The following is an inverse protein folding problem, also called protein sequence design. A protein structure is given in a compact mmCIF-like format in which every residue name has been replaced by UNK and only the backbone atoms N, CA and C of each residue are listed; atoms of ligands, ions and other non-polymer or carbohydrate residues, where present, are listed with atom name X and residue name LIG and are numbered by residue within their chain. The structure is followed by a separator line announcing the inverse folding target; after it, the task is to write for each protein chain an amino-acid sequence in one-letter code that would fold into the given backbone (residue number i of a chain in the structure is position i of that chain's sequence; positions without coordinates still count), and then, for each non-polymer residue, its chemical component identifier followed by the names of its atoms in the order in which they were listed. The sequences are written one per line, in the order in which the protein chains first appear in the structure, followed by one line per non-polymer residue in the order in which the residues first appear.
data_IF_175771542730
#
_entry.id   IF_175771542730
#
_cell.length_a   1.000
_cell.length_b   1.000
_cell.length_c   1.000
_cell.angle_alpha   90.00
_cell.angle_beta   90.00
_cell.angle_gamma   90.00
#
_symmetry.space_group_name_H-M   'P 1'
#
loop_
_entity.id
_entity.type
_entity.pdbx_description
1 polymer ?
#
# COMPACT_ATOMS: atom_id res chain seq x y z
N UNK A 1 65.85 -70.87 -32.83
CA UNK A 1 65.25 -71.87 -32.50
C UNK A 1 64.27 -72.60 -31.32
N UNK A 2 63.49 -73.20 -31.88
CA UNK A 2 62.21 -73.68 -31.21
C UNK A 2 62.39 -73.60 -29.45
N UNK A 3 61.10 -73.47 -28.48
CA UNK A 3 60.40 -74.10 -27.68
C UNK A 3 58.97 -73.41 -27.66
N UNK A 4 58.07 -74.17 -28.12
CA UNK A 4 56.61 -74.52 -27.55
C UNK A 4 56.89 -74.68 -26.32
N UNK A 5 56.01 -74.30 -25.31
CA UNK A 5 54.68 -74.58 -24.58
C UNK A 5 53.52 -74.21 -24.41
N UNK A 6 52.29 -74.75 -24.61
CA UNK A 6 50.98 -74.42 -24.21
C UNK A 6 50.84 -74.62 -22.94
N UNK A 7 50.15 -74.13 -21.98
CA UNK A 7 48.89 -73.79 -20.48
C UNK A 7 47.92 -72.89 -20.80
N UNK A 8 46.90 -73.54 -20.90
CA UNK A 8 45.37 -72.61 -20.33
C UNK A 8 45.40 -72.21 -19.20
N UNK A 9 44.79 -70.89 -19.60
CA UNK A 9 44.16 -70.22 -18.71
C UNK A 9 42.83 -69.16 -18.83
N UNK A 10 41.87 -70.07 -18.15
CA UNK A 10 40.43 -69.66 -18.00
C UNK A 10 40.61 -68.14 -16.93
N UNK A 11 40.12 -67.15 -17.49
CA UNK A 11 39.23 -65.90 -16.56
C UNK A 11 38.80 -64.88 -17.10
N UNK A 12 37.78 -64.51 -17.06
CA UNK A 12 36.81 -62.82 -16.94
C UNK A 12 36.92 -62.16 -18.17
N UNK A 13 36.15 -62.22 -19.27
CA UNK A 13 36.11 -60.86 -19.62
C UNK A 13 34.96 -59.90 -18.38
N UNK A 14 35.37 -58.88 -18.98
CA UNK A 14 35.04 -58.06 -17.79
C UNK A 14 33.58 -57.22 -18.59
N UNK A 15 32.94 -57.28 -18.92
CA UNK A 15 31.86 -55.92 -19.46
C UNK A 15 31.13 -55.23 -18.45
N UNK A 16 31.70 -54.13 -19.00
CA UNK A 16 31.80 -52.86 -18.48
C UNK A 16 29.84 -52.76 -18.82
N UNK A 17 29.05 -52.82 -17.86
CA UNK A 17 27.53 -52.23 -17.81
C UNK A 17 28.05 -51.05 -17.17
N UNK A 18 27.49 -50.32 -18.56
CA UNK A 18 27.09 -48.98 -18.59
C UNK A 18 25.60 -48.36 -17.79
N UNK A 19 25.45 -48.52 -16.28
CA UNK A 19 24.76 -48.16 -15.71
C UNK A 19 24.15 -46.44 -16.57
N UNK A 20 23.35 -46.61 -17.15
CA UNK A 20 22.61 -44.73 -17.67
C UNK A 20 21.38 -44.94 -16.51
N UNK A 21 21.60 -43.94 -15.58
CA UNK A 21 21.29 -43.73 -14.07
C UNK A 21 20.62 -42.59 -15.11
N UNK A 22 19.06 -42.85 -15.71
CA UNK A 22 17.86 -41.75 -16.30
C UNK A 22 17.23 -41.33 -14.89
N UNK A 23 17.95 -40.04 -14.36
CA UNK A 23 17.51 -39.12 -13.34
C UNK A 23 16.10 -38.76 -13.72
N UNK A 24 14.96 -39.41 -13.49
CA UNK A 24 13.71 -38.63 -13.49
C UNK A 24 13.18 -37.50 -12.66
N UNK A 25 13.46 -36.30 -13.06
CA UNK A 25 13.31 -35.13 -11.92
C UNK A 25 11.88 -35.68 -11.77
N UNK A 26 11.26 -35.62 -10.68
CA UNK A 26 10.11 -35.18 -10.24
C UNK A 26 9.74 -34.07 -10.34
N UNK A 27 8.60 -33.74 -10.79
CA UNK A 27 7.72 -32.27 -10.70
C UNK A 27 7.98 -31.97 -9.83
N UNK A 28 8.52 -31.04 -9.04
CA UNK A 28 8.64 -30.24 -7.97
C UNK A 28 7.10 -29.81 -7.60
N UNK A 29 6.38 -30.94 -6.55
CA UNK A 29 5.16 -30.08 -6.08
C UNK A 29 5.64 -28.62 -5.66
N UNK A 30 5.01 -27.52 -6.18
CA UNK A 30 5.60 -26.13 -5.68
C UNK A 30 4.30 -26.23 -4.52
N UNK A 31 5.22 -26.25 -3.40
CA UNK A 31 4.98 -25.81 -2.21
C UNK A 31 4.00 -24.58 -2.03
N UNK A 32 2.66 -24.84 -1.45
CA UNK A 32 1.32 -24.20 -1.18
C UNK A 32 2.44 -23.03 -0.57
N UNK A 33 2.27 -21.64 -0.77
CA UNK A 33 2.62 -20.53 -0.31
C UNK A 33 2.49 -20.15 0.82
N UNK A 34 3.46 -19.83 2.46
CA UNK A 34 3.25 -19.81 3.26
C UNK A 34 1.95 -18.64 3.98
N UNK A 35 1.05 -19.15 4.74
CA UNK A 35 0.23 -18.16 4.87
C UNK A 35 0.01 -18.53 6.60
N UNK A 36 -0.66 -17.29 6.71
CA UNK A 36 -1.04 -16.69 8.55
C UNK A 36 -2.78 -16.55 8.57
N UNK A 37 -3.49 -18.00 9.45
CA UNK A 37 -4.57 -17.47 9.26
C UNK A 37 -4.67 -16.25 10.13
N UNK A 38 -6.05 -15.27 9.75
CA UNK A 38 -6.01 -13.99 10.20
C UNK A 38 -7.30 -13.89 10.73
N UNK A 39 -7.92 -12.70 11.23
CA UNK A 39 -9.10 -12.09 11.62
C UNK A 39 -10.27 -12.58 11.10
N UNK A 40 -11.24 -12.87 11.10
CA UNK A 40 -12.50 -13.24 10.45
C UNK A 40 -12.31 -14.12 9.64
N UNK A 41 -11.72 -15.23 9.89
CA UNK A 41 -11.24 -16.43 8.93
C UNK A 41 -10.12 -16.03 7.45
N UNK A 42 -10.19 -15.21 7.43
CA UNK A 42 -9.17 -14.41 6.75
C UNK A 42 -7.81 -15.01 6.54
N UNK A 43 -6.79 -15.08 5.64
CA UNK A 43 -5.63 -15.50 5.50
C UNK A 43 -4.68 -14.50 5.06
N UNK A 44 -3.40 -14.29 5.65
CA UNK A 44 -2.43 -13.40 4.90
C UNK A 44 -1.48 -14.42 4.50
N UNK A 45 -1.15 -13.94 2.93
CA UNK A 45 -0.57 -15.05 1.93
C UNK A 45 1.19 -14.45 1.64
N UNK A 46 1.94 -14.90 1.97
CA UNK A 46 3.46 -14.52 1.86
C UNK A 46 3.66 -14.67 0.31
N UNK A 47 3.61 -13.72 -0.48
CA UNK A 47 3.86 -13.90 -1.76
C UNK A 47 5.20 -14.45 -2.55
N UNK A 48 5.37 -15.43 -3.00
CA UNK A 48 6.54 -15.40 -4.09
C UNK A 48 6.39 -14.39 -4.79
N UNK A 49 8.28 -14.18 -5.42
CA UNK A 49 8.77 -13.20 -5.67
C UNK A 49 7.99 -13.28 -6.94
N UNK A 50 7.27 -14.32 -7.96
CA UNK A 50 6.57 -13.99 -9.06
C UNK A 50 5.06 -13.60 -8.68
N UNK A 51 4.38 -13.71 -7.83
CA UNK A 51 3.39 -13.48 -7.33
C UNK A 51 3.07 -11.71 -6.74
N UNK A 52 4.63 -11.72 -6.26
CA UNK A 52 4.71 -9.95 -6.04
C UNK A 52 4.58 -9.28 -7.38
N UNK A 53 5.61 -9.68 -8.37
CA UNK A 53 5.98 -9.53 -9.26
C UNK A 53 4.79 -9.15 -10.35
N UNK A 54 3.74 -9.87 -10.38
CA UNK A 54 2.06 -9.70 -10.69
C UNK A 54 1.46 -8.91 -10.49
N UNK A 55 1.38 -9.17 -9.04
CA UNK A 55 0.52 -7.88 -8.02
C UNK A 55 1.05 -6.36 -8.60
N UNK A 56 2.20 -6.14 -8.06
CA UNK A 56 2.63 -4.32 -8.11
C UNK A 56 2.44 -3.98 -9.38
N UNK A 57 2.82 -5.14 -10.68
CA UNK A 57 3.06 -4.43 -11.92
C UNK A 57 1.45 -4.48 -12.48
N UNK A 58 0.48 -5.06 -11.98
CA UNK A 58 -0.88 -4.64 -12.83
C UNK A 58 -1.06 -3.47 -13.20
N UNK A 59 -1.88 -3.60 -14.49
CA UNK A 59 -2.26 -2.75 -14.77
C UNK A 59 -3.87 -2.30 -14.47
N UNK A 60 -4.01 -1.37 -13.06
CA UNK A 60 -5.14 -1.60 -12.04
C UNK A 60 -5.49 0.70 -12.02
N UNK A 61 -6.29 0.50 -11.40
CA UNK A 61 -6.70 2.38 -11.10
C UNK A 61 -5.40 3.13 -10.38
N UNK A 62 -4.49 2.46 -9.68
CA UNK A 62 -3.59 3.72 -9.67
C UNK A 62 -2.60 3.66 -10.06
N UNK A 63 -2.48 2.52 -10.89
CA UNK A 63 -1.51 3.04 -12.12
C UNK A 63 -2.26 3.65 -13.59
N UNK A 64 -3.09 3.34 -13.57
CA UNK A 64 -3.54 4.28 -14.45
C UNK A 64 -3.71 6.04 -13.99
N UNK A 65 -3.53 5.94 -12.60
CA UNK A 65 -3.42 7.54 -12.39
C UNK A 65 -2.39 7.86 -11.95
N UNK A 66 -1.33 7.46 -11.93
CA UNK A 66 -0.05 8.05 -12.07
C UNK A 66 0.23 8.58 -13.67
N UNK A 67 0.93 10.15 -13.01
CA UNK A 67 1.54 10.76 -14.10
C UNK A 67 2.84 11.03 -14.11
N UNK A 68 2.74 11.68 -15.31
CA UNK A 68 4.25 11.76 -15.63
C UNK A 68 5.29 12.32 -14.95
N UNK A 69 5.27 13.59 -14.24
CA UNK A 69 5.98 14.00 -13.76
C UNK A 69 5.93 13.21 -12.25
N UNK A 70 5.00 12.71 -11.91
CA UNK A 70 4.69 11.36 -11.02
C UNK A 70 6.08 10.41 -10.46
N UNK A 71 5.54 9.62 -11.70
CA UNK A 71 7.06 9.07 -11.98
C UNK A 71 8.60 9.28 -12.07
N UNK A 72 8.65 10.36 -12.14
CA UNK A 72 10.08 10.93 -12.62
C UNK A 72 10.19 11.27 -11.44
N UNK A 73 9.67 11.93 -9.90
CA UNK A 73 9.69 12.10 -9.26
C UNK A 73 9.79 10.20 -8.13
N UNK A 74 8.73 9.45 -8.46
CA UNK A 74 9.06 7.91 -7.50
C UNK A 74 10.08 7.48 -8.22
N UNK A 75 10.69 7.73 -9.15
CA UNK A 75 12.07 6.96 -10.21
C UNK A 75 13.45 8.11 -9.68
N UNK A 76 13.18 8.81 -9.25
CA UNK A 76 14.19 9.87 -9.53
C UNK A 76 14.64 10.02 -10.26
N UNK A 77 14.20 10.56 -11.49
CA UNK A 77 14.95 10.55 -12.86
C UNK A 77 14.53 12.15 -13.40
N UNK A 78 15.75 12.89 -13.73
CA UNK A 78 16.00 13.93 -14.39
C UNK A 78 14.84 14.12 -15.71
N UNK A 79 15.07 12.46 -16.64
CA UNK A 79 14.66 12.70 -17.70
C UNK A 79 13.45 12.11 -17.91
N UNK A 80 12.35 12.19 -18.63
CA UNK A 80 10.80 11.45 -19.19
C UNK A 80 11.16 10.13 -18.89
N UNK A 81 9.90 9.22 -17.65
CA UNK A 81 9.74 7.74 -17.82
C UNK A 81 8.89 7.74 -18.36
N UNK A 82 9.21 6.55 -18.99
CA UNK A 82 7.87 5.89 -19.67
C UNK A 82 7.03 4.85 -18.43
N UNK A 83 5.88 4.83 -18.60
CA UNK A 83 5.17 3.89 -18.45
C UNK A 83 5.45 2.46 -17.93
N UNK A 84 6.00 1.95 -19.08
CA UNK A 84 6.57 0.62 -19.05
C UNK A 84 8.03 0.75 -18.42
N UNK A 85 8.68 1.60 -18.03
CA UNK A 85 9.83 1.76 -17.57
C UNK A 85 9.80 1.96 -15.94
N UNK A 86 8.26 2.11 -15.53
CA UNK A 86 8.27 2.45 -14.39
C UNK A 86 7.53 1.34 -13.61
N UNK A 87 6.78 0.25 -14.69
CA UNK A 87 6.55 -1.14 -13.79
C UNK A 87 7.35 -1.77 -13.88
N UNK A 88 8.05 -1.77 -15.15
CA UNK A 88 9.59 -2.78 -14.87
C UNK A 88 10.38 -2.24 -13.47
N UNK A 89 10.63 -0.95 -12.96
CA UNK A 89 11.21 -1.14 -11.90
C UNK A 89 9.95 -1.36 -10.64
N UNK A 90 9.11 -1.46 -10.76
CA UNK A 90 8.06 -1.95 -9.75
C UNK A 90 8.54 -3.20 -9.11
N UNK A 91 8.39 -4.14 -10.58
CA UNK A 91 8.83 -5.75 -10.84
C UNK A 91 9.95 -6.01 -10.31
N UNK A 92 10.80 -4.62 -10.56
CA UNK A 92 12.31 -5.08 -10.25
C UNK A 92 12.98 -5.37 -8.80
N UNK A 93 11.61 -4.41 -7.88
CA UNK A 93 12.36 -3.85 -7.05
C UNK A 93 11.55 -5.64 -5.70
N UNK A 94 10.65 -6.38 -6.41
CA UNK A 94 10.20 -7.61 -5.61
C UNK A 94 11.44 -8.62 -5.04
N UNK A 95 11.11 -8.78 -4.00
CA UNK A 95 12.49 -9.73 -3.15
C UNK A 95 11.66 -11.03 -2.44
N UNK A 96 12.58 -12.00 -2.75
CA UNK A 96 12.05 -13.13 -2.14
C UNK A 96 12.20 -13.05 -0.41
N UNK A 97 11.16 -13.53 0.24
CA UNK A 97 10.96 -13.67 1.90
C UNK A 97 12.23 -14.17 2.12
N UNK A 98 12.77 -13.77 3.47
CA UNK A 98 13.25 -14.34 4.05
C UNK A 98 13.07 -15.16 5.72
N UNK A 99 13.41 -15.97 6.23
CA UNK A 99 12.79 -16.91 7.44
C UNK A 99 12.59 -15.86 8.58
N UNK A 100 13.71 -14.73 8.93
CA UNK A 100 13.41 -14.16 10.14
C UNK A 100 12.07 -12.81 9.61
N UNK A 101 12.41 -12.43 7.91
CA UNK A 101 10.94 -11.54 8.00
C UNK A 101 9.40 -11.64 8.17
N UNK A 102 9.50 -13.55 8.02
CA UNK A 102 8.74 -14.17 7.92
C UNK A 102 8.35 -13.69 9.51
N UNK A 103 8.79 -14.51 10.30
CA UNK A 103 8.49 -14.81 11.93
C UNK A 103 8.33 -12.72 12.42
N UNK A 104 8.57 -11.78 11.70
CA UNK A 104 8.29 -10.56 12.01
C UNK A 104 6.90 -10.64 12.10
N UNK A 105 6.90 -10.59 10.99
CA UNK A 105 5.25 -10.72 9.67
C UNK A 105 4.43 -11.70 10.96
N UNK A 106 4.72 -12.71 11.30
CA UNK A 106 3.74 -13.64 11.80
C UNK A 106 3.45 -13.21 13.27
N UNK A 107 4.33 -12.43 13.92
CA UNK A 107 4.27 -12.14 14.96
C UNK A 107 3.36 -10.76 15.41
N UNK A 108 3.63 -9.98 14.37
CA UNK A 108 2.63 -8.53 14.13
C UNK A 108 1.39 -9.13 13.46
N UNK A 109 1.06 -10.04 12.53
CA UNK A 109 -0.23 -10.23 12.16
C UNK A 109 -1.06 -10.95 13.63
N UNK A 110 -0.45 -11.74 14.49
CA UNK A 110 -0.97 -12.12 15.76
C UNK A 110 -1.60 -11.21 16.75
N UNK A 111 -0.45 -9.87 16.78
CA UNK A 111 -0.80 -8.64 17.75
C UNK A 111 -1.79 -8.46 17.44
N UNK A 112 -1.97 -7.48 16.07
CA UNK A 112 -3.29 -7.46 15.34
C UNK A 112 -4.58 -7.82 15.45
N UNK A 113 -4.64 -9.07 15.32
CA UNK A 113 -5.84 -10.29 14.95
C UNK A 113 -6.20 -10.43 16.53
N UNK A 114 -5.32 -10.43 17.40
CA UNK A 114 -5.35 -10.65 19.24
C UNK A 114 -6.44 -9.14 19.16
N UNK A 115 -5.55 -7.84 18.86
CA UNK A 115 -6.18 -6.27 19.04
C UNK A 115 -7.69 -6.23 18.21
N UNK A 116 -7.94 -7.05 17.06
CA UNK A 116 -9.05 -6.68 16.59
C UNK A 116 -9.79 -7.83 17.08
N UNK A 117 -10.22 -8.72 18.21
CA UNK A 117 -10.95 -9.22 19.01
C UNK A 117 -12.33 -8.64 19.32
N UNK A 118 -13.05 -8.60 19.37
CA UNK A 118 -14.50 -7.87 19.04
C UNK A 118 -14.58 -6.74 18.29
N UNK A 119 -14.60 -6.53 17.58
CA UNK A 119 -14.50 -5.54 16.15
C UNK A 119 -14.81 -6.48 15.29
N UNK A 120 -16.20 -6.15 14.43
CA UNK A 120 -16.40 -6.41 13.14
C UNK A 120 -15.41 -5.61 11.80
N UNK A 121 -14.01 -6.72 11.86
CA UNK A 121 -13.46 -6.30 10.51
C UNK A 121 -13.12 -6.67 9.27
N UNK A 122 -14.20 -6.79 8.63
CA UNK A 122 -14.05 -7.68 7.35
C UNK A 122 -12.81 -7.33 6.52
N UNK A 123 -12.04 -8.54 6.32
CA UNK A 123 -11.06 -8.37 4.79
C UNK A 123 -11.55 -9.52 3.88
N UNK A 124 -11.05 -9.48 2.77
CA UNK A 124 -10.70 -10.40 1.80
C UNK A 124 -10.25 -11.80 2.58
N UNK A 125 -11.02 -13.01 1.91
CA UNK A 125 -10.65 -14.17 2.42
C UNK A 125 -9.18 -14.57 2.18
N UNK A 126 -8.02 -14.12 1.04
CA UNK A 126 -6.77 -13.78 1.10
C UNK A 126 -6.09 -12.14 0.84
N UNK A 127 -5.47 -11.89 1.69
CA UNK A 127 -4.81 -10.87 1.65
C UNK A 127 -2.96 -11.36 1.47
N UNK A 128 -2.25 -10.96 0.15
CA UNK A 128 -1.50 -11.21 0.21
C UNK A 128 -0.34 -9.77 0.79
N UNK A 129 0.57 -10.43 1.12
CA UNK A 129 1.55 -9.78 1.41
C UNK A 129 2.98 -10.18 0.45
N UNK A 130 3.53 -8.50 0.43
CA UNK A 130 4.48 -8.64 -1.11
C UNK A 130 5.75 -7.76 -0.44
N UNK A 131 6.53 -8.64 -0.77
CA UNK A 131 8.23 -8.33 0.24
C UNK A 131 8.75 -7.54 -1.03
N UNK A 132 9.01 -6.43 -0.90
CA UNK A 132 10.04 -5.19 -2.12
C UNK A 132 10.68 -4.18 -1.62
N UNK A 133 11.74 -3.67 -2.36
CA UNK A 133 12.81 -3.08 -2.08
C UNK A 133 12.55 -1.58 -1.41
N UNK A 134 13.81 -1.40 -0.94
CA UNK A 134 13.48 0.42 -0.51
C UNK A 134 13.59 1.40 -1.59
N UNK A 135 13.71 0.81 -2.97
CA UNK A 135 13.54 1.99 -4.40
C UNK A 135 11.93 2.17 -4.58
N UNK A 136 11.08 0.96 -3.89
CA UNK A 136 9.77 0.81 -4.47
C UNK A 136 9.01 1.67 -3.45
N UNK A 137 8.24 2.81 -3.77
CA UNK A 137 7.02 3.62 -3.59
C UNK A 137 8.15 4.98 -2.32
N UNK A 138 9.28 5.09 -2.34
CA UNK A 138 10.43 5.75 -1.20
C UNK A 138 10.60 5.17 -0.02
N UNK A 139 10.38 3.58 0.05
CA UNK A 139 10.74 2.57 1.37
C UNK A 139 9.37 2.65 2.37
N UNK A 140 8.10 2.98 1.38
CA UNK A 140 6.96 3.40 2.05
C UNK A 140 5.93 2.00 2.28
N UNK A 141 5.20 1.35 3.27
CA UNK A 141 4.50 0.57 3.02
C UNK A 141 3.01 0.82 2.82
N UNK A 142 2.11 0.00 1.97
CA UNK A 142 1.35 0.49 1.07
C UNK A 142 0.36 -0.46 0.53
N UNK A 143 -0.97 -0.48 0.00
CA UNK A 143 -1.73 -1.12 -0.53
C UNK A 143 -2.12 -1.27 -2.00
N UNK A 144 -1.89 -2.28 -2.79
CA UNK A 144 -2.40 -2.47 -4.07
C UNK A 144 -4.16 -3.21 -4.29
N UNK A 145 -4.98 -3.03 -4.36
CA UNK A 145 -5.90 -4.51 -3.92
C UNK A 145 -6.25 -4.92 -2.72
N UNK A 146 -6.31 -6.35 -2.79
CA UNK A 146 -6.08 -7.29 -1.81
C UNK A 146 -4.52 -7.69 -1.38
N UNK A 147 -3.27 -6.86 -1.37
CA UNK A 147 -2.40 -6.56 -1.00
C UNK A 147 -1.54 -5.56 -0.25
N UNK A 148 -0.99 -6.29 0.45
CA UNK A 148 0.19 -5.19 1.51
C UNK A 148 1.20 -5.30 0.84
N UNK A 149 1.98 -4.06 0.54
CA UNK A 149 3.19 -3.97 0.50
C UNK A 149 4.32 -3.62 1.29
N UNK A 150 5.36 -4.56 1.48
CA UNK A 150 6.25 -4.21 2.41
C UNK A 150 7.50 -4.17 2.11
N UNK A 151 8.30 -2.90 2.45
CA UNK A 151 9.69 -2.80 1.59
C UNK A 151 10.40 -2.62 2.54
N UNK A 152 11.84 -2.40 2.25
CA UNK A 152 12.64 -2.81 3.92
C UNK A 152 12.57 -2.04 4.90
N UNK A 153 12.13 -1.20 4.64
CA UNK A 153 12.16 -0.20 5.97
C UNK A 153 10.89 -0.58 6.94
N UNK A 154 10.09 -1.04 6.34
CA UNK A 154 9.20 -2.01 7.40
C UNK A 154 9.60 -2.82 8.73
N UNK A 155 11.23 -3.29 8.47
CA UNK A 155 11.81 -4.16 8.82
C UNK A 155 12.78 -3.48 10.01
N UNK A 156 12.85 -2.31 9.75
CA UNK A 156 14.23 -1.05 10.30
C UNK A 156 13.66 -1.64 11.58
N UNK A 157 14.18 -1.43 12.71
CA UNK A 157 14.60 -1.78 14.32
C UNK A 157 14.00 -0.09 14.99
N UNK A 158 13.56 0.17 14.57
CA UNK A 158 12.36 1.87 14.79
C UNK A 158 11.02 1.73 14.52
N UNK A 159 10.83 0.25 13.73
CA UNK A 159 9.31 0.85 13.88
C UNK A 159 8.58 -0.48 14.59
N UNK A 160 7.18 0.27 14.38
CA UNK A 160 6.31 -1.17 15.22
C UNK A 160 5.42 -1.47 14.41
N UNK A 161 5.75 -3.14 13.86
CA UNK A 161 5.63 -3.87 12.57
C UNK A 161 4.14 -3.94 12.93
N UNK A 162 3.85 -4.21 14.23
CA UNK A 162 1.99 -4.54 14.47
C UNK A 162 1.18 -3.53 13.77
N UNK A 163 1.70 -2.04 14.28
CA UNK A 163 1.26 -0.69 14.55
C UNK A 163 0.87 -0.61 12.65
N UNK A 164 1.77 -0.67 11.83
CA UNK A 164 1.87 -0.49 10.52
C UNK A 164 1.49 -1.67 10.10
N UNK A 165 1.37 -2.62 10.23
CA UNK A 165 0.36 -4.09 9.89
C UNK A 165 -0.96 -3.67 9.98
N UNK A 166 -1.57 -2.98 10.98
CA UNK A 166 -2.84 -2.49 11.45
C UNK A 166 -3.31 -1.60 10.53
N UNK A 167 -2.52 -0.71 10.13
CA UNK A 167 -2.60 0.73 9.23
C UNK A 167 -3.17 0.05 7.91
N UNK A 168 -2.36 -1.03 7.28
CA UNK A 168 -2.19 -1.43 6.11
C UNK A 168 -3.17 -2.07 5.86
N UNK A 169 -3.51 -3.05 6.60
CA UNK A 169 -5.14 -3.61 6.51
C UNK A 169 -6.43 -3.06 6.50
N UNK A 170 -6.12 -1.82 7.17
CA UNK A 170 -6.87 -0.61 7.29
C UNK A 170 -7.55 -0.44 5.84
N UNK A 171 -6.33 -0.12 5.11
CA UNK A 171 -6.83 0.19 3.48
C UNK A 171 -7.23 -1.00 2.85
N UNK A 172 -6.73 -2.04 3.18
CA UNK A 172 -7.42 -3.53 2.36
C UNK A 172 -8.54 -3.55 2.73
N UNK A 173 -9.14 -3.44 4.24
CA UNK A 173 -10.30 -3.25 4.33
C UNK A 173 -11.37 -2.29 3.81
N UNK A 174 -10.61 -1.47 3.84
CA UNK A 174 -11.58 -0.09 3.54
C UNK A 174 -11.91 -0.41 2.12
N UNK A 175 -11.11 -0.29 0.93
CA UNK A 175 -11.10 -0.45 -0.41
C UNK A 175 -11.82 -1.64 -0.58
N UNK A 176 -12.46 -2.32 0.35
CA UNK A 176 -13.03 -3.80 -0.51
C UNK A 176 -14.44 -3.26 -0.02
N UNK A 177 -14.45 -2.39 1.12
CA UNK A 177 -15.73 -2.16 1.61
C UNK A 177 -16.61 -0.89 1.97
N UNK A 178 -16.83 -0.51 1.19
CA UNK A 178 -16.98 1.21 0.17
C UNK A 178 -18.12 1.58 1.12
N UNK A 179 -19.03 0.45 2.08
CA UNK A 179 -20.02 1.52 2.75
C UNK A 179 -19.75 1.53 4.02
N UNK A 180 -18.87 0.70 4.47
CA UNK A 180 -18.10 0.70 6.05
C UNK A 180 -17.10 2.05 6.01
N UNK A 181 -16.42 1.76 4.77
CA UNK A 181 -15.18 3.47 4.42
C UNK A 181 -16.10 4.52 4.71
N UNK A 182 -17.29 4.25 3.90
CA UNK A 182 -18.07 5.41 3.71
C UNK A 182 -18.46 6.23 5.49
N UNK A 183 -19.26 5.41 6.08
CA UNK A 183 -19.47 5.54 7.77
C UNK A 183 -18.18 6.00 8.50
N UNK A 184 -17.02 4.84 8.19
CA UNK A 184 -15.77 5.93 9.11
C UNK A 184 -15.10 7.42 8.90
N UNK A 185 -15.02 7.31 7.09
CA UNK A 185 -14.58 8.26 7.05
C UNK A 185 -16.16 9.96 7.03
N UNK A 186 -17.37 9.26 7.57
CA UNK A 186 -18.29 9.96 8.30
C UNK A 186 -17.69 11.06 9.57
N UNK A 187 -16.90 9.68 10.49
CA UNK A 187 -16.26 9.65 12.00
C UNK A 187 -15.61 11.34 11.72
N UNK A 188 -14.64 11.13 10.59
CA UNK A 188 -13.88 12.90 10.56
C UNK A 188 -14.70 13.24 9.69
N UNK A 189 -16.23 13.59 9.68
CA UNK A 189 -16.75 14.53 9.03
C UNK A 189 -16.77 14.65 7.45
N UNK A 190 -15.63 13.89 6.78
CA UNK A 190 -15.78 13.76 5.24
C UNK A 190 -17.18 13.02 4.81
N UNK A 191 -17.33 13.14 3.68
CA UNK A 191 -19.10 12.72 3.54
C UNK A 191 -18.65 12.25 1.65
N UNK A 192 -19.46 11.76 1.43
CA UNK A 192 -19.94 10.51 0.20
C UNK A 192 -19.71 11.56 -1.16
N UNK A 193 -18.93 12.29 -2.17
CA UNK A 193 -19.56 12.94 -3.15
C UNK A 193 -19.21 12.38 -4.66
N UNK A 194 -19.84 13.13 -5.60
CA UNK A 194 -19.50 12.69 -6.81
C UNK A 194 -17.74 12.52 -6.70
N UNK A 195 -17.25 12.29 -8.12
CA UNK A 195 -15.94 11.98 -8.07
C UNK A 195 -15.72 13.35 -8.76
N UNK A 196 -14.26 14.17 -7.91
CA UNK A 196 -14.25 15.41 -8.47
C UNK A 196 -12.49 15.63 -9.60
N UNK A 197 -13.23 15.91 -10.80
CA UNK A 197 -11.97 15.17 -11.73
C UNK A 197 -10.87 17.03 -10.89
N UNK A 198 -9.34 16.31 -11.39
CA UNK A 198 -8.72 17.73 -11.06
C UNK A 198 -8.38 18.60 -12.22
N UNK A 199 -8.89 20.04 -12.04
CA UNK A 199 -8.50 20.88 -13.09
C UNK A 199 -7.13 20.59 -13.82
N UNK A 200 -6.73 21.03 -15.21
CA UNK A 200 -5.29 21.17 -16.05
C UNK A 200 -4.60 22.16 -15.31
N UNK A 201 -4.95 23.13 -14.12
CA UNK A 201 -4.14 23.87 -13.24
C UNK A 201 -3.12 22.62 -12.59
N UNK A 202 -3.59 22.15 -11.83
CA UNK A 202 -2.90 21.25 -10.77
C UNK A 202 -2.63 19.82 -11.27
N UNK A 203 -3.66 19.21 -12.25
CA UNK A 203 -3.37 17.80 -12.96
C UNK A 203 -2.09 17.04 -13.10
N UNK A 204 -1.42 18.01 -13.82
CA UNK A 204 -0.57 17.54 -14.11
C UNK A 204 0.89 17.50 -12.75
N UNK A 205 0.93 18.25 -11.75
CA UNK A 205 1.67 18.11 -10.26
C UNK A 205 0.59 16.66 -9.48
N UNK A 206 -0.03 16.28 -9.87
CA UNK A 206 -0.85 15.48 -8.89
C UNK A 206 0.54 14.50 -8.64
N UNK A 207 0.38 13.98 -7.10
CA UNK A 207 0.82 12.61 -6.66
C UNK A 207 -0.47 11.97 -6.31
N UNK A 208 -0.22 10.44 -7.13
CA UNK A 208 -1.58 9.39 -6.84
C UNK A 208 -1.62 9.03 -5.14
N UNK A 209 -2.46 8.58 -4.47
CA UNK A 209 -2.36 7.98 -3.21
C UNK A 209 -2.51 6.07 -3.73
N UNK A 210 -1.39 5.58 -3.53
CA UNK A 210 -1.84 3.97 -3.68
C UNK A 210 -2.90 3.70 -3.10
N UNK A 211 -3.07 3.76 -1.59
CA UNK A 211 -3.99 2.86 -0.70
C UNK A 211 -5.53 3.89 -0.99
N UNK A 212 -5.84 5.44 -1.14
CA UNK A 212 -6.83 5.70 -2.18
C UNK A 212 -6.42 6.93 -2.73
N UNK A 213 -7.00 6.47 -4.55
CA UNK A 213 -6.56 6.99 -5.68
C UNK A 213 -7.62 7.78 -6.07
N UNK A 214 -8.79 7.86 -4.88
CA UNK A 214 -10.30 8.60 -5.81
C UNK A 214 -10.36 9.73 -4.88
N UNK A 215 -11.07 10.80 -5.64
CA UNK A 215 -11.36 12.25 -5.36
C UNK A 215 -12.90 12.05 -5.22
N UNK A 216 -13.77 11.23 -3.99
CA UNK A 216 -15.22 10.79 -3.99
C UNK A 216 -15.34 11.54 -2.24
N UNK A 217 -14.82 12.07 -1.52
CA UNK A 217 -14.92 12.57 -0.47
C UNK A 217 -14.68 13.89 -0.07
N UNK A 218 -15.32 14.73 0.53
CA UNK A 218 -15.51 16.43 0.81
C UNK A 218 -15.59 16.57 2.28
N UNK A 219 -14.90 17.34 2.36
CA UNK A 219 -15.17 18.37 4.38
C UNK A 219 -15.47 18.84 4.18
N UNK A 220 -16.35 20.00 4.48
CA UNK A 220 -16.87 20.98 4.82
C UNK A 220 -16.00 21.82 6.24
N UNK A 221 -15.54 22.72 5.64
CA UNK A 221 -14.69 23.53 7.06
C UNK A 221 -15.35 25.23 7.09
N UNK A 222 -14.70 25.38 8.20
CA UNK A 222 -14.47 27.25 7.94
C UNK A 222 -14.02 28.13 7.69
N UNK A 223 -13.87 28.66 6.39
CA UNK A 223 -12.89 29.23 6.10
C UNK A 223 -13.43 31.05 5.99
N UNK A 224 -12.57 31.78 6.97
CA UNK A 224 -13.22 33.38 7.25
C UNK A 224 -14.59 33.48 7.59
N UNK A 225 -15.11 32.43 8.17
CA UNK A 225 -16.57 32.64 8.64
C UNK A 225 -17.80 32.20 7.41
N UNK A 226 -17.44 31.47 6.46
CA UNK A 226 -18.08 30.77 5.35
C UNK A 226 -17.60 29.18 5.21
N UNK A 227 -18.58 28.31 5.44
CA UNK A 227 -18.60 27.29 5.08
C UNK A 227 -18.31 26.44 3.82
N UNK A 228 -17.16 25.99 3.78
CA UNK A 228 -16.33 25.99 2.30
C UNK A 228 -15.95 24.45 2.05
N UNK A 229 -16.65 23.70 1.00
CA UNK A 229 -15.99 22.42 0.86
C UNK A 229 -14.57 22.68 0.32
N UNK A 230 -14.23 21.48 0.91
CA UNK A 230 -12.87 21.24 0.34
C UNK A 230 -12.47 19.75 0.36
N UNK A 231 -11.30 19.69 -0.74
CA UNK A 231 -10.88 18.39 -0.51
C UNK A 231 -9.71 17.87 -0.50
N UNK A 232 -8.88 16.65 0.49
CA UNK A 232 -7.44 16.82 0.51
C UNK A 232 -6.85 16.49 -1.28
N UNK A 233 -5.38 17.25 -1.39
CA UNK A 233 -4.98 16.52 -2.82
C UNK A 233 -3.46 16.67 -2.83
N UNK A 234 -3.17 16.29 -2.96
CA UNK A 234 -1.58 15.60 -2.98
C UNK A 234 -0.93 15.84 -4.30
N UNK A 235 0.00 16.60 -4.32
CA UNK A 235 0.59 17.97 -5.64
C UNK A 235 2.37 17.30 -5.28
N UNK A 236 2.97 17.56 -6.01
CA UNK A 236 4.25 18.15 -6.40
C UNK A 236 4.17 19.61 -6.13
N UNK A 237 5.58 19.60 -5.12
CA UNK A 237 5.69 21.19 -4.78
C UNK A 237 6.44 22.04 -6.20
N UNK A 238 7.01 21.35 -7.20
CA UNK A 238 7.53 21.63 -8.11
C UNK A 238 6.23 21.53 -9.39
N UNK A 239 6.54 22.10 -10.95
CA UNK A 239 5.59 21.88 -11.80
C UNK A 239 6.48 21.01 -12.70
N UNK A 240 8.38 20.88 -12.03
CA UNK A 240 9.11 20.53 -12.46
C UNK A 240 9.34 19.32 -11.77
N UNK A 241 10.26 18.32 -12.28
CA UNK A 241 11.66 17.04 -11.40
C UNK A 241 11.86 17.78 -10.37
N UNK A 242 12.14 17.76 -9.47
CA UNK A 242 13.27 17.96 -8.21
C UNK A 242 13.45 17.07 -7.51
N UNK A 243 14.64 16.58 -7.52
CA UNK A 243 15.61 15.59 -6.81
C UNK A 243 14.99 15.35 -5.14
N UNK A 244 15.37 14.74 -4.57
CA UNK A 244 15.05 13.95 -3.52
C UNK A 244 14.29 12.99 -2.93
N UNK A 245 13.41 12.42 -3.87
CA UNK A 245 12.67 11.19 -3.94
C UNK A 245 11.04 11.55 -3.81
N UNK A 246 10.28 10.96 -3.27
CA UNK A 246 9.00 11.00 -3.37
C UNK A 246 8.41 11.47 -2.44
N UNK A 247 8.75 11.48 -1.17
CA UNK A 247 8.15 12.24 0.68
C UNK A 247 8.49 13.51 0.05
N UNK A 248 10.27 14.18 0.02
CA UNK A 248 10.59 15.37 -0.22
C UNK A 248 9.85 16.40 -1.08
N UNK A 249 8.97 16.00 -2.33
CA UNK A 249 8.63 16.56 -3.09
C UNK A 249 7.30 16.33 -2.76
N UNK A 250 6.25 16.11 -1.90
CA UNK A 250 5.36 16.03 -1.86
C UNK A 250 4.43 17.08 -0.95
N UNK A 251 3.55 17.99 -1.81
CA UNK A 251 2.95 19.48 -1.46
C UNK A 251 1.37 18.81 -0.92
N UNK A 252 0.76 18.83 0.45
CA UNK A 252 -0.48 18.70 0.32
C UNK A 252 -1.60 19.70 0.65
N UNK A 253 -2.61 19.85 -0.22
CA UNK A 253 -3.16 21.13 -0.01
C UNK A 253 -4.89 20.75 -0.03
N UNK A 254 -5.05 21.77 0.28
CA UNK A 254 -6.77 21.67 0.76
C UNK A 254 -7.88 22.29 -0.71
N UNK A 255 -8.17 21.33 -2.01
CA UNK A 255 -8.50 22.40 -3.05
C UNK A 255 -10.19 22.60 -2.84
N UNK A 256 -10.38 23.64 -2.77
CA UNK A 256 -11.13 24.04 -2.69
C UNK A 256 -12.63 23.76 -3.66
N UNK A 257 -13.86 23.61 -3.18
CA UNK A 257 -14.60 23.33 -4.70
C UNK A 257 -15.95 24.47 -4.45
N UNK A 258 -16.51 24.21 -5.39
CA UNK A 258 -18.00 24.40 -5.46
C UNK A 258 -19.24 23.60 -5.79
N UNK A 259 -20.34 23.98 -4.87
CA UNK A 259 -21.50 22.79 -5.05
C UNK A 259 -22.86 23.43 -5.88
N UNK A 260 -22.68 22.76 -7.06
CA UNK A 260 -24.40 23.34 -7.38
C UNK A 260 -24.82 21.97 -8.03
N UNK A 261 -26.31 21.63 -8.12
CA UNK A 261 -27.09 20.90 -7.90
C UNK A 261 -26.83 19.40 -7.56
N UNK A 262 -26.15 19.17 -6.24
CA UNK A 262 -25.79 18.31 -5.39
C UNK A 262 -24.31 18.06 -6.10
N UNK A 263 -23.68 18.46 -6.98
CA UNK A 263 -22.54 17.72 -7.40
C UNK A 263 -21.32 18.86 -7.19
N UNK A 264 -20.14 18.37 -6.50
CA UNK A 264 -19.13 19.30 -6.58
C UNK A 264 -18.12 19.15 -7.51
N UNK A 265 -17.24 20.46 -7.80
CA UNK A 265 -16.38 20.83 -9.05
C UNK A 265 -15.71 21.83 -8.39
N UNK A 266 -13.89 21.91 -8.59
CA UNK A 266 -12.91 22.83 -8.41
C UNK A 266 -14.04 24.04 -8.30
N UNK A 267 -13.56 24.68 -7.89
CA UNK A 267 -13.23 26.33 -7.50
C UNK A 267 -12.25 26.75 -8.16
N UNK A 268 -13.02 27.70 -9.36
CA UNK A 268 -11.41 28.26 -10.17
C UNK A 268 -11.27 29.61 -9.85
N UNK A 269 -10.76 30.05 -9.77
CA UNK A 269 -10.35 32.24 -9.90
C UNK A 269 -9.23 32.15 -10.86
N UNK A 270 -9.35 32.70 -12.08
CA UNK A 270 -8.48 32.90 -13.26
C UNK A 270 -7.94 32.18 -14.17
N UNK A 271 -8.54 30.67 -13.33
CA UNK A 271 -8.35 29.17 -14.45
C UNK A 271 -7.42 28.62 -12.90
N UNK A 272 -7.16 28.96 -12.36
CA UNK A 272 -6.40 28.39 -11.47
C UNK A 272 -7.30 27.66 -10.79
N UNK A 273 -6.91 26.39 -9.63
CA UNK A 273 -7.36 25.85 -8.71
C UNK A 273 -7.39 26.73 -7.14
N UNK A 274 -8.38 27.00 -6.76
CA UNK A 274 -8.28 28.05 -5.87
C UNK A 274 -7.73 26.48 -4.40
N UNK A 275 -6.17 26.72 -3.60
CA UNK A 275 -6.05 25.96 -2.73
C UNK A 275 -5.41 26.67 -1.57
N UNK A 276 -6.10 26.13 -0.51
CA UNK A 276 -5.80 26.23 1.11
C UNK A 276 -4.33 25.57 1.61
N UNK A 277 -3.89 26.22 2.07
CA UNK A 277 -2.65 24.92 3.29
C UNK A 277 -3.59 24.25 4.84
N UNK A 278 -3.63 23.16 4.92
CA UNK A 278 -4.13 22.90 5.57
C UNK A 278 -3.76 22.77 7.14
N UNK A 279 -2.46 23.33 7.18
CA UNK A 279 -2.04 23.74 8.46
C UNK A 279 -2.36 25.07 8.62
N UNK A 280 -2.68 25.92 7.90
CA UNK A 280 -3.62 27.26 8.00
C UNK A 280 -5.16 27.15 8.45
N UNK A 281 -5.40 26.05 7.89
CA UNK A 281 -7.39 25.99 8.13
C UNK A 281 -7.53 24.87 9.67
N UNK A 282 -7.56 25.93 10.64
CA UNK A 282 -7.48 25.37 12.09
C UNK A 282 -9.25 24.49 12.05
N UNK A 283 -9.81 25.23 11.16
CA UNK A 283 -11.24 24.44 11.42
C UNK A 283 -11.00 22.86 10.63
N UNK A 284 -10.25 22.69 10.11
CA UNK A 284 -10.06 21.43 8.92
C UNK A 284 -9.32 20.32 10.25
N UNK A 285 -8.36 21.00 11.06
CA UNK A 285 -7.82 20.10 12.04
C UNK A 285 -8.84 19.88 12.81
N UNK A 286 -10.02 20.79 13.22
CA UNK A 286 -10.57 20.38 14.53
C UNK A 286 -11.61 19.31 13.60
N UNK A 287 -12.08 19.11 12.47
CA UNK A 287 -13.10 18.34 11.63
C UNK A 287 -12.30 17.20 11.65
N UNK A 288 -11.06 16.62 11.37
CA UNK A 288 -10.44 15.41 11.35
C UNK A 288 -9.56 14.69 12.60
N UNK A 289 -9.58 15.71 13.38
CA UNK A 289 -9.16 15.31 15.05
C UNK A 289 -7.47 15.52 14.89
N UNK A 290 -6.59 15.53 15.63
CA UNK A 290 -5.73 16.23 15.79
C UNK A 290 -4.46 14.83 16.28
N UNK A 291 -5.09 13.57 16.55
CA UNK A 291 -4.48 12.40 16.83
C UNK A 291 -3.00 12.21 16.28
N UNK A 292 -3.36 12.61 14.73
CA UNK A 292 -2.34 12.06 13.72
C UNK A 292 -1.79 13.35 13.13
N UNK A 293 -0.18 13.07 12.92
CA UNK A 293 0.13 14.74 11.95
C UNK A 293 -0.08 13.97 10.00
N UNK A 294 -0.23 12.59 9.84
CA UNK A 294 -0.46 11.83 8.70
C UNK A 294 -1.80 12.45 8.04
N UNK A 295 -2.03 13.68 7.74
CA UNK A 295 -3.07 14.69 7.47
C UNK A 295 -3.88 14.58 6.03
N UNK A 296 -3.14 13.52 5.27
CA UNK A 296 -2.80 14.00 3.65
C UNK A 296 -4.12 13.42 2.98
N UNK A 297 -5.02 12.36 3.11
CA UNK A 297 -6.28 12.15 2.90
C UNK A 297 -6.62 11.88 3.74
N UNK A 298 -8.09 11.67 3.94
CA UNK A 298 -8.81 10.80 4.97
C UNK A 298 -8.45 9.53 5.46
N UNK A 299 -8.33 8.40 4.10
CA UNK A 299 -7.66 7.14 4.68
C UNK A 299 -6.99 7.21 5.29
N UNK A 300 -5.51 8.19 5.47
CA UNK A 300 -4.46 7.94 5.79
C UNK A 300 -4.42 8.16 7.49
N UNK A 301 -5.81 9.54 7.76
CA UNK A 301 -5.84 10.09 9.22
C UNK A 301 -6.45 8.43 9.84
N UNK A 302 -7.64 7.98 8.96
CA UNK A 302 -8.00 6.93 9.57
C UNK A 302 -7.28 5.69 9.64
N UNK A 303 -6.57 5.09 8.94
CA UNK A 303 -5.44 3.94 9.01
C UNK A 303 -4.64 4.46 10.68
N UNK A 304 -3.95 5.76 10.52
CA UNK A 304 -3.53 6.01 11.96
C UNK A 304 -4.27 6.13 12.58
N UNK A 305 -5.45 6.51 13.31
CA UNK A 305 -6.66 6.38 13.92
C UNK A 305 -6.95 5.43 14.54
N UNK A 306 -6.85 4.01 13.57
CA UNK A 306 -7.40 2.66 13.45
C UNK A 306 -5.89 1.90 14.60
N UNK A 307 -4.74 2.34 13.98
CA UNK A 307 -3.98 1.69 14.81
C UNK A 307 -3.18 2.44 15.75
N UNK A 308 -3.83 3.40 16.19
CA UNK A 308 -3.91 4.28 17.87
C UNK A 308 -5.16 3.40 18.57
N UNK A 309 -6.22 3.32 18.05
CA UNK A 309 -7.37 2.86 18.56
C UNK A 309 -6.69 1.08 19.22
N UNK A 310 -5.99 0.25 17.89
CA UNK A 310 -6.08 -0.73 18.65
C UNK A 310 -5.01 -1.30 20.07
N UNK A 311 -3.81 -0.13 19.60
CA UNK A 311 -2.69 -0.68 20.62
C UNK A 311 -2.30 0.66 21.45
N UNK A 312 -3.09 2.13 21.29
CA UNK A 312 -3.10 3.10 22.35
C UNK A 312 -4.04 3.96 22.24
N UNK A 313 -5.11 3.47 22.45
CA UNK A 313 -6.56 4.21 22.60
C UNK A 313 -6.71 5.33 23.58
N UNK A 314 -5.59 5.23 24.61
CA UNK A 314 -5.79 6.44 25.99
C UNK A 314 -4.84 7.38 25.60
N UNK A 315 -5.21 8.60 26.34
CA UNK A 315 -4.87 9.91 26.17
C UNK A 315 -4.33 10.19 24.83
N UNK A 316 -4.76 10.14 24.14
CA UNK A 316 -5.37 11.00 22.51
C UNK A 316 -5.88 11.95 22.49
N UNK A 317 -5.03 13.03 21.82
CA UNK A 317 -5.96 14.62 21.90
C UNK A 317 -7.52 14.64 21.94
N UNK A 318 -8.23 14.07 20.44
CA UNK A 318 -9.46 13.75 20.24
C UNK A 318 -10.18 12.34 20.72
N UNK A 319 -10.46 12.29 21.62
CA UNK A 319 -10.74 10.25 21.80
C UNK A 319 -12.13 10.50 20.82
N UNK A 320 -12.78 11.39 20.20
CA UNK A 320 -14.27 11.05 19.80
C UNK A 320 -14.18 10.31 18.53
N UNK A 321 -12.44 10.48 17.81
CA UNK A 321 -12.25 9.97 16.48
C UNK A 321 -12.47 8.88 17.03
N UNK A 322 -11.59 8.18 18.12
CA UNK A 322 -11.09 6.42 18.44
C UNK A 322 -12.46 5.55 18.69
N UNK A 323 -13.99 6.62 19.70
CA UNK A 323 -14.70 6.57 20.33
C UNK A 323 -15.82 5.82 18.91
N UNK A 324 -15.81 7.21 18.07
CA UNK A 324 -16.62 6.87 16.55
C UNK A 324 -16.22 5.78 16.00
N UNK A 325 -14.70 5.31 15.69
CA UNK A 325 -14.40 4.19 14.84
C UNK A 325 -15.03 3.18 15.43
N UNK A 326 -14.68 2.89 17.16
CA UNK A 326 -15.34 2.07 17.89
C UNK A 326 -16.62 1.74 17.41
N UNK A 327 -17.40 2.58 18.01
CA UNK A 327 -18.69 2.10 17.44
C UNK A 327 -19.51 1.93 16.11
N UNK A 328 -18.64 2.34 15.13
CA UNK A 328 -18.53 1.93 13.36
C UNK A 328 -18.10 0.55 13.52
N UNK A 329 -17.34 0.13 14.20
CA UNK A 329 -16.91 -1.35 14.01
C UNK A 329 -17.08 -2.37 15.11
N UNK A 330 -17.91 -1.76 16.03
CA UNK A 330 -18.66 -2.41 16.97
C UNK A 330 -19.11 -4.00 16.22
N UNK A 331 -19.29 -5.52 16.54
CA UNK A 331 -19.79 -6.88 16.16
C UNK A 331 -21.09 -6.60 16.66
#
# INVERSE_FOLDING_TARGET
MNRKFDSLGVGCRFGAFVCCLVLFAMPGIAAEPQSVPFHGGAKLIFATPEQGEKQITKQDGFIEHVGELEMQVRMESAEPVSKEAYLKSLGAGVKAWKPEEIEIVEKAAKQVAEALEGYDFPLPEEVLLVRVSAEVEGDAPHCRGASVILPDGFFSVTTDPARILAHELFHVMSSHHPELRDKLYEVIHFTKCNEVELPESVKPQRVTNPDAYWNQHVVRIDVAGQETPVMPVILTRSAEYQPGGLFANLDFRLMVLEEADGKFAPKLVDGEAVLLSPREAADYLQKIGRNTGYIIHPEEVLADNFALMLFDPEGVRDAWVIEGMQEVLKK
#
